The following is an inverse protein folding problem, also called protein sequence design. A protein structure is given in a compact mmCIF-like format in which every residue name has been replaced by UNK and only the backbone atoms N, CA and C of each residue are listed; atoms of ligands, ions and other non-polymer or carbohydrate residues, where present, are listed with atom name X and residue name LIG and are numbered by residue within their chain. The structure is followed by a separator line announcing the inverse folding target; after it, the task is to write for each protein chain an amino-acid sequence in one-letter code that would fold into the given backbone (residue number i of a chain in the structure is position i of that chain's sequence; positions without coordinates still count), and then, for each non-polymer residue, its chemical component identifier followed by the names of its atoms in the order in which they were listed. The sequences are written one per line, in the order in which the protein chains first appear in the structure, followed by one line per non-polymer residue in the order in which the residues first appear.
data_IF_015458544653
#
_entry.id   IF_015458544653
#
_cell.length_a   1.000
_cell.length_b   1.000
_cell.length_c   1.000
_cell.angle_alpha   90.00
_cell.angle_beta   90.00
_cell.angle_gamma   90.00
#
_symmetry.space_group_name_H-M   'P 1'
#
loop_
_entity.id
_entity.type
_entity.pdbx_description
1 polymer ?
#
# COMPACT_ATOMS: atom_id res chain seq x y z
N UNK A 1 -23.17 -11.17 7.54
CA UNK A 1 -23.35 -12.52 7.26
C UNK A 1 -23.04 -12.75 6.04
N UNK A 2 -21.75 -13.41 6.02
CA UNK A 2 -21.20 -13.72 4.01
C UNK A 2 -22.00 -14.93 4.31
N UNK A 3 -22.52 -15.34 2.75
CA UNK A 3 -22.89 -15.96 2.13
C UNK A 3 -22.13 -17.53 1.86
N UNK A 4 -21.98 -18.38 2.48
CA UNK A 4 -20.92 -19.20 1.88
C UNK A 4 -21.07 -19.88 0.73
N UNK A 5 -20.55 -19.15 -0.74
CA UNK A 5 -20.79 -19.30 -2.04
C UNK A 5 -19.56 -20.01 -2.28
N UNK A 6 -20.84 -21.17 -3.19
CA UNK A 6 -19.77 -22.53 -3.52
C UNK A 6 -18.93 -21.99 -4.53
N UNK A 7 -17.21 -22.35 -4.27
CA UNK A 7 -16.72 -22.11 -5.26
C UNK A 7 -16.63 -22.49 -6.73
N UNK A 8 -16.30 -21.58 -7.87
CA UNK A 8 -16.75 -22.07 -9.49
C UNK A 8 -15.76 -22.52 -9.51
N UNK A 9 -16.19 -23.76 -10.70
CA UNK A 9 -15.79 -24.57 -10.87
C UNK A 9 -14.02 -23.92 -12.14
N UNK A 10 -13.09 -23.34 -11.80
CA UNK A 10 -11.96 -23.12 -12.20
C UNK A 10 -11.17 -24.12 -13.35
N UNK A 11 -11.13 -23.47 -14.59
CA UNK A 11 -10.16 -24.86 -15.15
C UNK A 11 -8.93 -24.92 -14.54
N UNK A 12 -8.00 -25.83 -14.55
CA UNK A 12 -6.65 -25.77 -14.56
C UNK A 12 -5.62 -24.42 -14.98
N UNK A 13 -6.10 -24.28 -16.69
CA UNK A 13 -5.28 -23.37 -16.83
C UNK A 13 -5.70 -21.51 -16.55
N UNK A 14 -6.59 -21.42 -16.34
CA UNK A 14 -7.58 -20.70 -15.83
C UNK A 14 -6.97 -20.22 -14.57
N UNK A 15 -7.03 -21.33 -13.25
CA UNK A 15 -6.29 -21.02 -11.69
C UNK A 15 -4.68 -20.72 -12.16
N UNK A 16 -4.17 -21.70 -13.01
CA UNK A 16 -2.53 -20.87 -13.60
C UNK A 16 -2.45 -19.40 -13.76
N UNK A 17 -3.06 -18.72 -14.83
CA UNK A 17 -3.55 -17.68 -14.78
C UNK A 17 -4.00 -16.46 -13.83
N UNK A 18 -4.60 -16.88 -13.17
CA UNK A 18 -5.44 -16.18 -12.24
C UNK A 18 -4.33 -16.26 -10.75
N UNK A 19 -3.35 -16.95 -10.25
CA UNK A 19 -2.60 -17.15 -9.75
C UNK A 19 -1.19 -16.53 -10.13
N UNK A 20 -0.68 -16.43 -11.57
CA UNK A 20 0.12 -15.48 -11.89
C UNK A 20 -0.34 -13.98 -12.01
N UNK A 21 -1.72 -13.83 -12.23
CA UNK A 21 -2.65 -12.25 -11.96
C UNK A 21 -2.50 -11.37 -10.38
N UNK A 22 -2.38 -12.43 -9.52
CA UNK A 22 -2.39 -12.59 -8.04
C UNK A 22 -1.01 -12.12 -7.66
N UNK A 23 0.00 -12.55 -8.01
CA UNK A 23 1.42 -12.49 -7.78
C UNK A 23 2.09 -11.45 -8.46
N UNK A 24 1.07 -10.83 -9.54
CA UNK A 24 1.92 -9.77 -10.27
C UNK A 24 0.82 -8.43 -9.54
N UNK A 25 -0.10 -9.02 -8.89
CA UNK A 25 -0.95 -7.82 -8.24
C UNK A 25 -0.31 -7.18 -6.99
N UNK A 26 0.31 -8.62 -6.34
CA UNK A 26 1.04 -8.20 -4.70
C UNK A 26 2.43 -7.54 -4.79
N UNK A 27 3.00 -7.80 -6.37
CA UNK A 27 4.68 -7.30 -6.37
C UNK A 27 3.61 -5.50 -6.96
N UNK A 28 2.95 -5.68 -7.38
CA UNK A 28 2.52 -4.47 -8.06
C UNK A 28 2.44 -3.36 -6.37
N UNK A 29 1.45 -3.74 -5.68
CA UNK A 29 1.30 -3.06 -4.16
C UNK A 29 2.32 -3.26 -3.60
N UNK A 30 3.07 -4.27 -3.11
CA UNK A 30 4.72 -3.80 -2.61
C UNK A 30 5.77 -2.70 -3.23
N UNK A 31 5.54 -2.49 -4.49
CA UNK A 31 6.42 -1.60 -4.86
C UNK A 31 5.97 -0.78 -4.70
N UNK A 32 4.60 -0.37 -4.80
CA UNK A 32 3.39 1.06 -4.24
C UNK A 32 4.08 1.41 -3.11
N UNK A 33 4.14 -0.02 -2.25
CA UNK A 33 4.73 0.70 -0.34
C UNK A 33 5.98 1.01 -0.52
N UNK A 34 7.05 0.01 -1.10
CA UNK A 34 8.35 0.62 -1.08
C UNK A 34 8.65 1.78 -1.33
N UNK A 35 7.99 2.42 -3.02
CA UNK A 35 8.21 3.73 -3.42
C UNK A 35 7.54 5.11 -1.80
N UNK A 36 6.36 4.45 -1.52
CA UNK A 36 5.99 5.35 -0.25
C UNK A 36 6.68 5.38 0.64
N UNK A 37 7.21 4.26 1.41
CA UNK A 37 8.18 4.31 2.60
C UNK A 37 9.16 4.64 2.05
N UNK A 38 10.09 4.94 1.15
CA UNK A 38 11.33 5.94 0.82
C UNK A 38 10.94 7.15 0.58
N UNK A 39 9.71 7.79 0.44
CA UNK A 39 9.13 9.07 0.05
C UNK A 39 9.31 9.48 2.12
N UNK A 40 8.60 8.46 3.04
CA UNK A 40 7.99 8.52 4.46
C UNK A 40 9.45 8.37 4.95
N UNK A 41 11.08 7.92 4.94
CA UNK A 41 11.73 8.23 5.19
C UNK A 41 12.53 9.19 4.94
N UNK A 42 12.84 9.43 3.80
CA UNK A 42 13.32 11.05 3.33
C UNK A 42 13.07 12.16 4.09
N UNK A 43 11.38 12.22 3.61
CA UNK A 43 11.02 13.59 4.54
C UNK A 43 10.88 13.40 6.01
N UNK A 44 11.00 12.11 6.80
CA UNK A 44 10.59 11.69 8.04
C UNK A 44 12.77 12.01 8.46
N UNK A 45 13.27 11.61 7.88
CA UNK A 45 14.85 11.09 8.49
C UNK A 45 15.19 12.20 9.49
N UNK A 46 15.13 13.35 9.59
CA UNK A 46 15.45 14.00 11.02
C UNK A 46 14.51 13.80 12.01
N UNK A 47 13.53 13.32 12.01
CA UNK A 47 11.96 13.21 12.78
C UNK A 47 12.31 11.86 13.74
N UNK A 48 13.63 10.78 13.22
CA UNK A 48 13.48 9.31 13.95
C UNK A 48 14.43 8.60 13.16
N UNK A 49 15.31 7.58 13.67
CA UNK A 49 15.68 6.80 12.59
C UNK A 49 14.60 6.01 11.97
N UNK A 50 15.58 5.80 10.59
CA UNK A 50 15.14 5.11 9.17
C UNK A 50 14.16 3.30 10.09
N UNK A 51 15.29 3.07 10.71
CA UNK A 51 14.14 1.53 11.35
C UNK A 51 12.88 1.95 12.09
N UNK A 52 13.22 2.77 13.02
CA UNK A 52 11.73 3.04 13.64
C UNK A 52 10.12 3.66 12.68
N UNK A 53 11.00 4.45 11.42
CA UNK A 53 9.70 4.89 10.51
C UNK A 53 9.54 3.66 9.70
N UNK A 54 10.02 2.58 9.30
CA UNK A 54 9.79 1.47 8.61
C UNK A 54 8.99 0.90 9.33
N UNK A 55 9.21 0.40 10.45
CA UNK A 55 7.92 -0.51 11.62
C UNK A 55 7.10 0.69 12.03
N UNK A 56 7.08 1.86 11.64
CA UNK A 56 5.58 2.54 12.07
C UNK A 56 4.77 2.53 10.68
N UNK A 57 5.48 2.72 9.49
CA UNK A 57 4.94 2.36 7.97
C UNK A 57 3.91 0.99 8.09
N UNK A 58 4.65 -0.06 8.60
CA UNK A 58 4.45 -1.32 8.59
C UNK A 58 3.41 -1.65 8.92
N UNK A 59 3.26 -1.03 10.29
CA UNK A 59 2.00 -1.04 11.47
C UNK A 59 0.72 -0.01 10.87
N UNK A 60 1.27 1.04 10.16
CA UNK A 60 -0.16 1.93 9.79
C UNK A 60 -1.25 1.32 8.42
N UNK A 61 0.13 0.58 7.49
CA UNK A 61 -0.60 -0.13 6.82
C UNK A 61 -0.78 -1.36 6.84
N UNK A 62 -0.73 -2.30 8.23
CA UNK A 62 -0.94 -3.54 8.27
C UNK A 62 -0.15 -4.18 7.35
N UNK A 63 0.61 -4.54 7.02
CA UNK A 63 1.27 -5.10 6.50
C UNK A 63 1.90 -6.37 7.50
N UNK A 64 1.68 -7.44 6.75
CA UNK A 64 2.13 -8.54 7.42
C UNK A 64 4.31 -8.23 7.65
N UNK A 65 4.38 -9.52 8.40
CA UNK A 65 5.74 -9.41 8.75
C UNK A 65 6.59 -10.03 7.55
N UNK A 66 5.78 -10.67 6.57
CA UNK A 66 6.74 -10.86 5.37
C UNK A 66 7.03 -10.07 4.70
N UNK A 67 5.51 -9.21 4.62
CA UNK A 67 5.71 -7.96 3.56
C UNK A 67 6.37 -6.38 3.71
N UNK A 68 6.53 -6.77 5.58
CA UNK A 68 7.66 -5.89 6.19
C UNK A 68 8.77 -6.25 6.51
N UNK A 69 9.31 -7.41 6.31
CA UNK A 69 10.56 -7.92 5.60
C UNK A 69 10.91 -7.65 4.62
N UNK A 70 10.34 -7.41 3.55
CA UNK A 70 10.82 -7.17 1.87
C UNK A 70 10.81 -5.72 1.61
N UNK A 71 9.80 -4.82 2.54
CA UNK A 71 9.91 -3.77 2.64
C UNK A 71 10.94 -3.08 2.51
N UNK A 72 11.15 -3.84 3.87
CA UNK A 72 12.78 -3.13 4.76
C UNK A 72 13.34 -3.44 4.13
N UNK A 73 13.97 -4.33 3.25
CA UNK A 73 15.01 -5.14 2.58
C UNK A 73 15.35 -4.11 1.37
N UNK A 74 14.27 -3.76 0.64
CA UNK A 74 13.83 -3.26 -0.65
C UNK A 74 14.19 -1.87 -0.31
N UNK A 75 14.06 -0.99 0.61
CA UNK A 75 13.99 0.57 0.59
C UNK A 75 15.68 0.70 1.51
N UNK A 76 16.06 -0.75 2.59
CA UNK A 76 17.25 -0.26 2.56
C UNK A 76 18.33 -0.36 1.43
N UNK A 77 18.34 -1.24 0.61
CA UNK A 77 18.63 -1.53 -0.74
C UNK A 77 18.54 -0.44 -1.58
N UNK A 78 17.32 0.44 -1.74
CA UNK A 78 17.14 1.65 -3.13
C UNK A 78 17.71 2.85 -1.94
N UNK A 79 17.90 3.11 -0.77
CA UNK A 79 18.59 4.36 -0.20
C UNK A 79 20.24 4.28 0.00
N UNK A 80 20.85 2.77 -0.45
CA UNK A 80 22.15 2.76 -0.24
C UNK A 80 22.21 2.23 1.04
N UNK A 81 21.66 1.96 1.88
CA UNK A 81 21.82 1.55 3.70
C UNK A 81 21.71 0.53 4.28
N UNK A 82 21.81 -0.41 3.23
CA UNK A 82 21.57 -1.98 3.46
C UNK A 82 22.95 -2.72 3.82
N UNK A 83 24.09 -2.55 4.17
CA UNK A 83 25.20 -2.43 4.64
C UNK A 83 25.75 -1.76 5.39
N UNK A 84 25.03 -0.43 6.19
CA UNK A 84 25.05 0.20 6.93
C UNK A 84 24.59 -0.02 8.42
N UNK A 85 23.43 -0.24 7.84
CA UNK A 85 22.41 -0.96 9.26
C UNK A 85 22.53 -1.73 10.14
N UNK A 86 23.36 -3.28 9.83
CA UNK A 86 23.77 -4.30 10.53
C UNK A 86 24.86 -3.99 11.69
N UNK A 87 25.75 -2.56 11.42
CA UNK A 87 26.70 -2.41 12.01
C UNK A 87 26.42 -1.50 13.20
N UNK A 88 25.32 -0.47 12.72
CA UNK A 88 25.05 0.55 13.51
C UNK A 88 23.97 -0.07 15.23
N UNK A 89 23.72 -1.18 14.98
CA UNK A 89 22.99 -1.92 16.43
C UNK A 89 23.98 -2.25 17.71
N UNK A 90 25.36 -2.18 17.05
CA UNK A 90 26.25 -2.61 18.37
C UNK A 90 27.47 -1.40 19.08
N UNK A 91 26.77 -0.19 18.74
CA UNK A 91 27.67 0.55 19.63
C UNK A 91 26.91 2.18 19.97
N UNK A 92 27.26 2.45 20.50
CA UNK A 92 26.67 3.88 22.00
C UNK A 92 26.05 3.62 22.84
N UNK A 93 26.75 4.10 24.16
CA UNK A 93 26.23 4.31 25.24
C UNK A 93 24.77 5.23 25.83
N UNK A 94 24.15 4.62 26.17
CA UNK A 94 22.53 5.55 26.86
C UNK A 94 22.69 6.25 27.48
N UNK A 95 22.35 7.44 26.44
CA UNK A 95 23.14 8.90 26.99
C UNK A 95 21.54 9.57 27.51
N UNK A 96 21.08 10.11 28.80
CA UNK A 96 20.48 10.61 30.03
C UNK A 96 19.82 11.86 29.32
N UNK A 97 19.97 11.91 27.57
CA UNK A 97 19.65 13.20 27.13
C UNK A 97 18.14 12.74 26.28
N UNK A 98 17.44 11.23 26.46
CA UNK A 98 16.24 10.48 25.76
C UNK A 98 15.10 10.64 26.98
N UNK A 99 15.64 10.88 27.72
CA UNK A 99 14.42 11.07 29.23
C UNK A 99 13.82 12.55 29.22
N UNK A 100 14.13 13.89 28.60
CA UNK A 100 14.02 14.74 28.43
C UNK A 100 13.00 14.87 27.15
N UNK A 101 13.64 14.38 25.97
CA UNK A 101 12.46 14.11 24.66
C UNK A 101 11.23 13.49 24.77
N UNK A 102 11.55 12.47 26.26
CA UNK A 102 10.05 11.59 26.22
C UNK A 102 8.97 12.64 27.15
N UNK A 103 9.24 13.72 27.42
CA UNK A 103 8.51 14.57 28.33
C UNK A 103 7.56 15.75 27.81
N UNK A 104 8.81 16.16 26.09
CA UNK A 104 7.69 16.79 25.16
C UNK A 104 7.15 15.57 24.23
N UNK A 105 6.95 14.56 24.71
CA UNK A 105 5.68 13.56 23.98
C UNK A 105 4.18 13.74 24.51
N UNK A 106 3.79 14.71 25.31
CA UNK A 106 2.53 15.21 25.69
C UNK A 106 1.61 15.71 24.79
N UNK A 107 2.41 16.58 23.65
CA UNK A 107 2.15 17.10 22.50
C UNK A 107 2.75 16.36 21.72
N UNK A 108 1.79 15.36 21.17
CA UNK A 108 1.78 14.97 19.56
C UNK A 108 1.99 16.03 18.34
N UNK A 109 3.06 16.66 18.03
CA UNK A 109 3.18 17.57 16.90
C UNK A 109 2.04 17.44 15.86
N UNK A 110 1.22 18.39 16.33
CA UNK A 110 -0.84 18.43 15.45
C UNK A 110 0.40 18.60 13.47
N UNK A 111 1.21 18.79 13.33
CA UNK A 111 2.09 19.20 11.97
C UNK A 111 1.89 17.65 11.75
N UNK A 112 3.47 17.02 12.71
CA UNK A 112 3.92 15.56 12.02
C UNK A 112 2.38 14.53 11.96
N UNK A 113 1.36 14.52 12.99
CA UNK A 113 0.02 14.20 13.06
C UNK A 113 -0.17 14.00 11.33
N UNK A 114 -1.16 15.46 11.12
CA UNK A 114 -1.46 15.47 9.74
C UNK A 114 -0.44 15.21 8.81
N UNK A 115 0.64 15.60 8.33
CA UNK A 115 1.39 14.88 7.14
C UNK A 115 1.34 13.36 7.56
N UNK A 116 1.29 12.96 8.55
CA UNK A 116 1.77 10.71 8.58
C UNK A 116 0.23 10.52 7.94
N UNK A 117 -1.43 11.06 8.76
CA UNK A 117 -1.98 11.22 7.98
C UNK A 117 -2.42 11.20 6.15
N UNK A 118 -2.15 12.20 6.18
CA UNK A 118 -2.20 12.90 4.77
C UNK A 118 -1.09 11.58 4.01
N UNK A 119 -0.16 11.49 4.44
CA UNK A 119 0.85 10.34 3.73
C UNK A 119 -0.10 9.17 3.77
N UNK A 120 -0.36 8.61 4.70
CA UNK A 120 -1.04 7.58 4.71
C UNK A 120 -2.15 7.30 4.21
N UNK A 121 -3.24 8.20 3.88
CA UNK A 121 -4.14 8.60 3.53
C UNK A 121 -3.92 8.31 1.76
N UNK A 122 -3.02 9.08 0.90
CA UNK A 122 -2.71 8.91 -0.19
C UNK A 122 -2.02 7.65 -0.61
N UNK A 123 -1.38 6.62 0.21
CA UNK A 123 -1.12 5.48 -0.19
C UNK A 123 -2.32 4.09 -0.16
N UNK A 124 -3.03 4.98 0.82
CA UNK A 124 -3.70 3.92 0.84
C UNK A 124 -4.67 4.07 -0.44
N UNK A 125 -5.01 5.12 -0.83
CA UNK A 125 -6.14 5.50 -2.02
C UNK A 125 -5.56 4.69 -3.18
N UNK A 126 -4.02 4.95 -3.40
CA UNK A 126 -3.26 4.77 -4.40
C UNK A 126 -2.71 2.89 -4.49
N UNK A 127 -3.34 2.70 -2.99
CA UNK A 127 -3.37 0.89 -3.05
C UNK A 127 -4.79 0.44 -3.47
N UNK A 128 -5.69 0.80 -2.98
CA UNK A 128 -6.61 0.37 -3.70
C UNK A 128 -7.47 0.59 -4.52
N UNK A 129 -6.71 1.43 -5.78
CA UNK A 129 -6.43 2.00 -7.45
C UNK A 129 -5.73 0.29 -8.21
N UNK A 130 -4.69 0.22 -7.64
CA UNK A 130 -3.85 -0.71 -8.14
C UNK A 130 -4.84 -2.34 -7.64
N UNK A 131 -5.88 -2.46 -6.70
CA UNK A 131 -6.20 -3.36 -6.29
C UNK A 131 -7.52 -3.22 -7.45
N UNK A 132 -8.27 -2.36 -7.35
CA UNK A 132 -9.56 -1.91 -8.37
C UNK A 132 -8.58 -2.54 -9.80
N UNK A 133 -7.51 -1.76 -10.57
CA UNK A 133 -7.43 -2.44 -11.60
C UNK A 133 -6.67 -3.55 -12.07
N UNK A 134 -6.15 -4.19 -10.91
CA UNK A 134 -5.75 -6.07 -10.84
C UNK A 134 -7.41 -6.90 -10.46
N UNK A 135 -8.46 -6.30 -9.74
CA UNK A 135 -9.78 -6.96 -10.06
C UNK A 135 -10.53 -6.76 -10.88
N UNK A 136 -10.07 -5.93 -12.09
CA UNK A 136 -10.97 -6.03 -13.34
C UNK A 136 -9.96 -6.79 -14.02
N UNK A 137 -8.76 -6.81 -14.18
CA UNK A 137 -8.05 -8.13 -14.57
C UNK A 137 -8.61 -9.47 -14.66
N UNK A 138 -8.70 -9.80 -13.14
CA UNK A 138 -9.38 -10.72 -12.97
C UNK A 138 -10.79 -11.02 -13.19
N UNK A 139 -11.75 -9.81 -13.27
CA UNK A 139 -12.84 -10.18 -14.18
C UNK A 139 -12.77 -10.43 -15.39
N UNK A 140 -11.82 -10.35 -16.03
CA UNK A 140 -11.73 -10.58 -17.65
C UNK A 140 -11.20 -11.74 -17.69
N UNK A 141 -10.02 -12.35 -16.52
CA UNK A 141 -9.47 -13.78 -17.00
C UNK A 141 -10.45 -14.63 -16.71
N UNK A 142 -11.89 -14.44 -16.04
CA UNK A 142 -13.10 -15.10 -15.27
C UNK A 142 -13.52 -15.22 -16.27
N UNK A 143 -13.98 -14.18 -17.17
CA UNK A 143 -15.17 -14.35 -18.44
C UNK A 143 -16.58 -14.12 -17.44
N UNK A 144 -17.67 -15.08 -17.94
CA UNK A 144 -18.42 -15.13 -18.03
C UNK A 144 -18.62 -16.27 -16.84
N UNK A 145 -17.49 -17.04 -15.96
CA UNK A 145 -17.32 -17.95 -14.99
C UNK A 145 -17.85 -17.77 -13.98
N UNK A 146 -17.78 -16.30 -13.54
CA UNK A 146 -18.41 -15.87 -12.25
C UNK A 146 -18.99 -14.19 -12.75
N UNK A 147 -20.16 -14.07 -11.76
CA UNK A 147 -20.65 -12.75 -11.98
C UNK A 147 -19.38 -11.68 -10.66
N UNK A 148 -19.95 -10.62 -11.29
CA UNK A 148 -18.72 -9.35 -10.54
C UNK A 148 -18.38 -9.58 -9.46
N UNK A 149 -19.65 -9.56 -8.52
CA UNK A 149 -19.36 -9.53 -6.94
C UNK A 149 -18.73 -10.84 -7.08
N UNK A 150 -18.53 -12.14 -7.44
CA UNK A 150 -18.22 -13.34 -6.95
C UNK A 150 -16.50 -13.43 -7.44
N UNK A 151 -16.42 -12.84 -8.47
CA UNK A 151 -15.37 -12.29 -8.95
C UNK A 151 -14.31 -11.74 -8.67
N UNK A 152 -15.00 -10.37 -7.56
CA UNK A 152 -14.40 -9.83 -7.01
C UNK A 152 -14.19 -10.24 -5.25
N UNK A 153 -15.09 -10.89 -5.28
CA UNK A 153 -14.51 -11.76 -3.69
C UNK A 153 -13.73 -12.82 -3.66
N UNK A 154 -13.59 -13.36 -4.75
CA UNK A 154 -12.32 -14.28 -5.08
C UNK A 154 -11.01 -13.67 -5.02
N UNK A 155 -11.37 -12.05 -5.96
CA UNK A 155 -9.64 -11.59 -5.82
C UNK A 155 -9.66 -11.22 -4.57
N UNK A 156 -10.34 -10.75 -3.69
CA UNK A 156 -10.08 -10.45 -2.27
C UNK A 156 -9.83 -11.44 -1.73
N UNK A 157 -10.25 -12.62 -1.64
CA UNK A 157 -10.11 -13.91 -0.26
C UNK A 157 -8.22 -14.07 -1.09
N UNK A 158 -7.83 -14.30 -2.59
CA UNK A 158 -6.73 -14.81 -3.20
C UNK A 158 -5.63 -13.88 -2.40
N UNK A 159 -6.45 -12.27 -2.48
CA UNK A 159 -5.34 -11.21 -2.13
C UNK A 159 -5.21 -10.78 -0.81
N UNK A 160 -5.78 -11.57 -0.09
CA UNK A 160 -6.14 -11.43 1.48
C UNK A 160 -6.65 -10.13 2.10
N UNK A 161 -7.35 -9.50 1.25
CA UNK A 161 -7.77 -7.92 1.88
C UNK A 161 -8.29 -7.94 2.63
N UNK A 162 -8.41 -7.03 3.85
CA UNK A 162 -8.81 -6.60 4.75
C UNK A 162 -10.64 -6.46 4.31
N UNK A 163 -11.91 -6.21 5.15
CA UNK A 163 -13.04 -6.33 5.06
C UNK A 163 -13.55 -4.97 4.30
N UNK A 164 -12.99 -3.94 4.99
CA UNK A 164 -13.11 -2.75 4.36
C UNK A 164 -12.41 -2.40 3.09
N UNK A 165 -11.43 -2.62 2.94
CA UNK A 165 -10.68 -2.76 1.14
C UNK A 165 -11.33 -3.66 0.00
N UNK A 166 -11.48 -4.63 0.88
CA UNK A 166 -12.36 -5.50 0.06
C UNK A 166 -14.26 -4.82 -0.48
N UNK A 167 -14.68 -3.96 0.41
CA UNK A 167 -15.78 -3.20 0.39
C UNK A 167 -15.93 -1.73 -0.66
N UNK A 168 -14.52 -1.22 -0.30
CA UNK A 168 -13.88 -0.38 -1.46
C UNK A 168 -13.33 -0.61 -2.52
N UNK A 169 -12.76 -1.90 -2.54
CA UNK A 169 -12.39 -2.57 -4.21
C UNK A 169 -13.90 -2.72 -5.04
N UNK A 170 -14.76 -3.38 -4.26
CA UNK A 170 -15.97 -3.61 -4.77
C UNK A 170 -16.64 -2.81 -5.46
N UNK A 171 -16.78 -1.74 -4.47
CA UNK A 171 -17.58 -0.67 -4.91
C UNK A 171 -16.83 0.47 -6.21
N UNK A 172 -15.39 0.55 -6.04
CA UNK A 172 -15.00 1.33 -7.04
C UNK A 172 -15.28 0.14 -8.58
N UNK A 173 -15.13 -1.03 -8.34
CA UNK A 173 -15.25 -2.23 -9.64
C UNK A 173 -16.74 -1.90 -10.14
N UNK A 174 -17.68 -1.79 -9.23
CA UNK A 174 -18.93 -1.77 -10.28
C UNK A 174 -19.41 -0.49 -10.27
N UNK A 175 -18.62 0.55 -9.78
CA UNK A 175 -18.75 2.18 -10.72
C UNK A 175 -17.84 1.91 -11.85
N UNK A 176 -16.53 1.20 -11.59
CA UNK A 176 -16.00 1.38 -13.28
C UNK A 176 -16.60 0.73 -14.45
N UNK A 177 -17.25 -0.53 -14.47
CA UNK A 177 -18.41 -0.75 -15.06
C UNK A 177 -19.29 -0.36 -15.14
N UNK A 178 -20.27 0.23 -14.50
CA UNK A 178 -21.15 1.38 -14.81
C UNK A 178 -21.20 2.08 -15.68
N UNK A 179 -19.77 3.13 -15.46
CA UNK A 179 -19.41 3.83 -16.28
C UNK A 179 -19.28 3.56 -17.49
N UNK A 180 -18.49 2.69 -17.65
CA UNK A 180 -18.25 1.62 -18.96
C UNK A 180 -19.47 1.49 -19.77
N UNK A 181 -20.51 0.84 -19.38
CA UNK A 181 -21.66 0.57 -19.82
C UNK A 181 -22.91 1.57 -20.42
N UNK A 182 -22.73 2.64 -19.39
CA UNK A 182 -23.29 4.10 -19.60
C UNK A 182 -22.84 4.81 -20.90
N UNK A 183 -22.04 4.38 -21.53
CA UNK A 183 -20.22 5.17 -22.38
C UNK A 183 -19.93 6.45 -21.45
N UNK A 184 -19.91 6.36 -20.14
CA UNK A 184 -18.67 7.44 -19.75
C UNK A 184 -17.77 7.16 -19.96
N UNK A 185 -16.61 6.94 -21.02
CA UNK A 185 -15.24 7.00 -21.04
C UNK A 185 -14.39 7.78 -20.30
N UNK A 186 -14.11 7.39 -18.61
CA UNK A 186 -12.76 7.52 -18.37
C UNK A 186 -12.64 9.00 -17.69
N UNK A 187 -13.03 8.79 -15.93
CA UNK A 187 -12.85 9.90 -15.76
C UNK A 187 -11.42 9.37 -14.36
N UNK A 188 -11.32 7.93 -14.52
CA UNK A 188 -10.48 7.39 -13.18
C UNK A 188 -8.90 7.24 -13.65
N UNK A 189 -8.56 8.06 -14.69
CA UNK A 189 -7.09 7.71 -14.55
C UNK A 189 -6.12 9.00 -13.83
N UNK A 190 -5.92 9.13 -12.54
CA UNK A 190 -5.20 9.72 -12.27
C UNK A 190 -3.73 8.96 -12.65
N UNK A 191 -3.13 10.10 -13.63
CA UNK A 191 -1.73 10.06 -14.42
C UNK A 191 -0.91 9.59 -12.88
N UNK A 192 -0.51 8.31 -12.98
CA UNK A 192 0.64 7.87 -12.49
C UNK A 192 1.86 9.12 -12.45
N UNK A 193 2.08 9.92 -11.70
CA UNK A 193 3.18 10.99 -11.72
C UNK A 193 2.77 12.61 -11.93
N UNK A 194 1.58 12.67 -11.65
CA UNK A 194 0.98 14.18 -11.95
C UNK A 194 0.86 14.50 -10.43
N UNK A 195 1.31 14.50 -9.12
CA UNK A 195 1.10 15.65 -8.05
C UNK A 195 2.39 16.53 -8.05
N UNK A 196 2.17 17.68 -9.10
CA UNK A 196 3.62 18.30 -9.20
C UNK A 196 3.48 18.71 -7.38
N UNK A 197 4.76 18.27 -6.84
CA UNK A 197 5.52 18.67 -5.48
C UNK A 197 6.05 20.01 -6.32
N UNK A 198 5.01 21.36 -5.81
CA UNK A 198 5.19 22.66 -5.23
C UNK A 198 6.70 22.32 -4.64
N UNK A 199 7.99 22.79 -5.27
CA UNK A 199 8.92 23.34 -4.40
C UNK A 199 8.50 24.52 -4.03
N UNK A 200 8.17 25.01 -2.80
CA UNK A 200 8.25 25.59 -1.73
C UNK A 200 9.57 26.61 -2.40
N UNK A 201 9.37 27.69 -2.88
CA UNK A 201 10.57 28.56 -3.47
C UNK A 201 10.69 29.51 -2.53
N UNK A 202 12.21 29.42 -1.33
CA UNK A 202 12.77 29.93 -0.73
C UNK A 202 12.91 31.01 -1.05
N UNK A 203 12.26 32.09 -1.32
CA UNK A 203 13.14 33.40 -1.06
C UNK A 203 13.51 34.03 0.31
N UNK A 204 15.05 34.14 -0.39
CA UNK A 204 15.63 34.96 0.68
C UNK A 204 15.43 35.97 1.75
#
# INVERSE_FOLDING_TARGET
MFRRFRKPKIPPDVAGKLRMAAAVAAEQVLDEHVRSAIEMVEEGGDRAPVERLLRAYARLHYLTDSEARKLRERVLAALGRGRQSVVAELDGPRSPVRRIRSRLKGRVNPELRRWVDRHTARVELTVVDIHVENALGFLRLLESRADVQRGVALYAEIMRLRPTVTELVRLKVLKVLHDKEAGHAELLRPQRGQYPLRVADNKS
#
